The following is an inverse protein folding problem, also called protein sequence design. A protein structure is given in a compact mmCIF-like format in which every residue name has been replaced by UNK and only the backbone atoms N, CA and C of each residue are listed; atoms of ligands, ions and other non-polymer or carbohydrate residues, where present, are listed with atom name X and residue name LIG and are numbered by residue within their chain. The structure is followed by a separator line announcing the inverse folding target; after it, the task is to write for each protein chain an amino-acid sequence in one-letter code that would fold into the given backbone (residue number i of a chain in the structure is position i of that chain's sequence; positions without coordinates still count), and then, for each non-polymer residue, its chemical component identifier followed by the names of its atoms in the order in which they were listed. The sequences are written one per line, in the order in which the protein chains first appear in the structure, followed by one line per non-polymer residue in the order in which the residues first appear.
data_IF_665247406800
#
_entry.id   IF_665247406800
#
_cell.length_a   1.000
_cell.length_b   1.000
_cell.length_c   1.000
_cell.angle_alpha   90.00
_cell.angle_beta   90.00
_cell.angle_gamma   90.00
#
_symmetry.space_group_name_H-M   'P 1'
#
loop_
_entity.id
_entity.type
_entity.pdbx_description
1 polymer ?
#
# COMPACT_ATOMS: atom_id res chain seq x y z
N UNK A 1 -10.39 30.46 4.54
CA UNK A 1 -8.81 30.31 4.60
C UNK A 1 -8.04 30.77 2.99
N UNK A 2 -7.18 31.71 3.29
CA UNK A 2 -6.70 32.26 2.08
C UNK A 2 -5.36 32.10 1.65
N UNK A 3 -4.91 31.22 2.96
CA UNK A 3 -3.37 30.47 2.14
C UNK A 3 -3.72 28.66 1.64
N UNK A 4 -3.24 28.35 0.58
CA UNK A 4 -3.38 26.74 -0.25
C UNK A 4 -2.22 26.65 -0.56
N UNK A 5 -1.88 25.15 -0.60
CA UNK A 5 -0.69 25.00 -1.24
C UNK A 5 -0.96 23.90 -2.72
N UNK A 6 -0.24 24.51 -3.83
CA UNK A 6 -0.01 24.34 -4.91
C UNK A 6 0.37 22.80 -5.14
N UNK A 7 0.50 22.19 -6.28
CA UNK A 7 1.03 20.90 -7.00
C UNK A 7 2.47 21.03 -6.73
N UNK A 8 3.27 21.90 -6.53
CA UNK A 8 4.73 21.83 -6.22
C UNK A 8 4.97 22.06 -4.50
N UNK A 9 4.09 21.79 -4.14
CA UNK A 9 4.00 22.34 -2.50
C UNK A 9 4.78 23.77 -1.92
N UNK A 10 4.31 24.87 -3.09
CA UNK A 10 4.41 25.91 -2.86
C UNK A 10 3.29 26.48 -2.03
N UNK A 11 3.14 27.44 -0.89
CA UNK A 11 2.21 28.50 -0.59
C UNK A 11 1.53 29.25 -1.49
N UNK A 12 0.53 29.91 -1.59
CA UNK A 12 -0.48 30.49 -2.28
C UNK A 12 -1.24 31.11 -1.29
N UNK A 13 -1.52 32.66 -1.20
CA UNK A 13 -2.22 33.68 -0.90
C UNK A 13 -3.64 33.48 -1.89
N UNK A 14 -5.02 33.50 -1.33
CA UNK A 14 -5.95 34.28 -2.35
C UNK A 14 -6.61 35.43 -1.33
N UNK A 15 -6.60 36.60 -1.97
CA UNK A 15 -7.09 37.61 -0.79
C UNK A 15 -7.38 38.69 -1.98
N UNK A 16 -8.82 39.31 -1.68
CA UNK A 16 -9.49 40.18 -2.72
C UNK A 16 -9.74 40.14 -4.36
N UNK A 17 -9.64 38.23 -4.31
CA UNK A 17 -9.76 37.78 -6.13
C UNK A 17 -8.12 38.08 -6.21
N UNK A 18 -7.09 38.74 -5.53
CA UNK A 18 -6.20 38.31 -6.63
C UNK A 18 -5.08 37.37 -5.91
N UNK A 19 -4.33 36.92 -6.74
CA UNK A 19 -3.17 35.47 -6.24
C UNK A 19 -2.30 35.66 -6.12
N UNK A 20 -0.98 35.52 -5.08
CA UNK A 20 0.21 35.93 -4.05
C UNK A 20 1.10 34.67 -4.25
N UNK A 21 2.34 34.68 -4.21
CA UNK A 21 3.53 33.66 -4.05
C UNK A 21 3.81 34.17 -2.63
N UNK A 22 4.40 33.19 -1.83
CA UNK A 22 5.11 33.54 -1.09
C UNK A 22 6.63 33.88 -1.24
N UNK A 23 6.81 35.30 -0.62
CA UNK A 23 8.29 35.82 -0.47
C UNK A 23 8.33 36.49 1.03
N UNK A 24 9.88 35.78 1.12
CA UNK A 24 10.24 35.67 2.83
C UNK A 24 8.95 35.51 3.78
N UNK A 25 9.51 36.87 4.54
CA UNK A 25 7.95 37.23 5.21
C UNK A 25 6.48 37.68 4.79
N UNK A 26 6.38 38.18 3.61
CA UNK A 26 5.56 39.15 2.52
C UNK A 26 4.72 37.76 1.73
N UNK A 27 3.85 38.41 0.87
CA UNK A 27 3.35 38.03 0.12
C UNK A 27 3.33 38.91 -1.53
N UNK A 28 3.68 38.05 -2.64
CA UNK A 28 3.91 38.84 -3.87
C UNK A 28 2.75 38.65 -4.84
N UNK A 29 2.21 39.94 -5.44
CA UNK A 29 1.43 39.22 -6.51
C UNK A 29 2.36 38.47 -7.89
N UNK A 30 1.70 37.53 -7.84
CA UNK A 30 1.66 36.25 -9.04
C UNK A 30 1.88 37.13 -10.66
N UNK A 31 1.01 38.50 -11.01
CA UNK A 31 1.25 38.99 -11.93
C UNK A 31 2.57 39.36 -12.30
N UNK A 32 3.07 38.97 -13.58
CA UNK A 32 4.36 39.45 -14.33
C UNK A 32 4.78 40.83 -14.35
N UNK A 33 5.46 41.66 -13.50
CA UNK A 33 5.91 43.23 -13.48
C UNK A 33 5.36 43.62 -12.42
N UNK A 34 3.77 43.19 -11.68
CA UNK A 34 3.43 43.81 -10.87
C UNK A 34 4.11 43.71 -9.34
N UNK A 35 4.44 44.94 -8.65
CA UNK A 35 4.86 45.01 -7.54
C UNK A 35 3.91 45.07 -6.07
N UNK A 36 2.72 44.73 -6.77
CA UNK A 36 1.44 44.07 -5.52
C UNK A 36 2.06 43.23 -4.34
N UNK A 37 2.06 43.61 -3.31
CA UNK A 37 2.14 43.08 -2.03
C UNK A 37 1.29 42.98 -1.21
N UNK A 38 0.95 41.51 -0.54
CA UNK A 38 0.37 41.65 0.95
C UNK A 38 1.09 41.23 2.23
N UNK A 39 0.63 41.47 3.36
CA UNK A 39 1.12 41.14 4.51
C UNK A 39 0.18 41.10 5.83
N UNK A 40 0.55 40.02 6.64
CA UNK A 40 -0.50 39.70 7.69
C UNK A 40 0.58 40.09 8.98
N UNK A 41 -0.43 41.08 9.82
CA UNK A 41 -0.04 41.60 11.01
C UNK A 41 -0.99 41.45 12.09
N UNK A 42 -0.83 41.16 13.13
CA UNK A 42 -1.55 41.44 14.06
C UNK A 42 -3.52 40.85 13.86
N UNK A 43 -3.20 39.96 12.82
CA UNK A 43 -4.97 39.12 12.63
C UNK A 43 -5.39 39.94 11.35
N UNK A 44 -4.58 40.84 10.55
CA UNK A 44 -5.36 41.36 9.59
C UNK A 44 -4.48 41.52 8.38
N UNK A 45 -4.71 41.44 6.93
CA UNK A 45 -3.91 40.79 6.05
C UNK A 45 -4.32 42.54 5.78
N UNK A 46 -2.94 43.32 5.30
CA UNK A 46 -2.70 44.61 4.62
C UNK A 46 -2.54 44.01 3.05
N UNK A 47 -2.87 44.90 2.29
CA UNK A 47 -2.63 44.67 0.72
C UNK A 47 -1.93 46.26 0.17
N UNK A 48 -1.03 45.88 -0.75
CA UNK A 48 -0.70 46.95 -1.72
C UNK A 48 -0.69 46.74 -3.11
N UNK A 49 -2.00 47.42 -3.60
CA UNK A 49 -1.95 46.69 -5.03
C UNK A 49 -1.21 47.68 -5.82
N UNK A 50 -0.27 47.76 -7.52
CA UNK A 50 0.18 48.06 -7.94
C UNK A 50 -0.78 48.88 -8.82
N UNK A 51 -0.50 50.24 -9.27
CA UNK A 51 -1.59 50.04 -10.00
C UNK A 51 -1.22 49.83 -11.78
N UNK A 52 -0.22 49.19 -12.22
CA UNK A 52 -0.60 47.84 -13.02
C UNK A 52 -0.93 47.34 -13.08
N UNK A 53 -1.16 46.42 -12.12
CA UNK A 53 -1.93 44.96 -11.43
C UNK A 53 -3.40 45.16 -12.20
N UNK A 54 -3.69 43.78 -13.15
CA UNK A 54 -4.65 43.46 -13.88
C UNK A 54 -5.44 43.33 -12.65
N UNK A 55 -7.09 43.34 -12.96
CA UNK A 55 -8.21 43.22 -12.42
C UNK A 55 -8.31 42.39 -12.11
N UNK A 56 -8.61 41.46 -10.84
CA UNK A 56 -8.86 39.80 -10.52
C UNK A 56 -9.62 39.43 -11.50
N UNK A 57 -9.14 37.60 -12.04
CA UNK A 57 -10.06 37.27 -13.13
C UNK A 57 -10.81 36.01 -12.29
N UNK A 58 -11.93 36.21 -11.77
CA UNK A 58 -12.32 34.88 -10.93
C UNK A 58 -12.34 33.15 -11.65
N UNK A 59 -12.00 33.16 -13.10
CA UNK A 59 -12.17 31.75 -13.46
C UNK A 59 -10.46 31.44 -13.08
N UNK A 60 -9.52 32.06 -12.87
CA UNK A 60 -7.79 31.95 -12.79
C UNK A 60 -8.18 31.53 -11.31
N UNK A 61 -8.95 32.30 -10.47
CA UNK A 61 -9.00 32.16 -8.44
C UNK A 61 -9.71 30.36 -8.61
N UNK A 62 -11.04 29.90 -9.41
CA UNK A 62 -11.17 28.78 -9.29
C UNK A 62 -10.15 27.81 -9.78
N UNK A 63 -9.99 28.12 -10.77
CA UNK A 63 -8.83 27.25 -11.27
C UNK A 63 -7.42 26.76 -10.32
N UNK A 64 -7.55 27.64 -9.55
CA UNK A 64 -6.57 27.42 -8.52
C UNK A 64 -7.36 26.73 -7.21
N UNK A 65 -8.24 27.35 -7.24
CA UNK A 65 -8.84 26.37 -6.10
C UNK A 65 -9.47 24.76 -6.38
N UNK A 66 -9.52 24.80 -7.35
CA UNK A 66 -9.70 22.83 -8.12
C UNK A 66 -8.73 22.40 -8.07
N UNK A 67 -7.36 22.91 -8.40
CA UNK A 67 -6.24 22.27 -8.45
C UNK A 67 -5.64 21.53 -6.60
N UNK A 68 -6.42 23.02 -5.68
CA UNK A 68 -5.72 22.69 -4.99
C UNK A 68 -6.81 21.40 -3.91
N UNK A 69 -8.46 21.19 -4.56
CA UNK A 69 -9.29 20.39 -3.87
C UNK A 69 -9.01 19.02 -4.16
N UNK A 70 -8.61 18.80 -5.79
CA UNK A 70 -7.93 18.02 -6.31
C UNK A 70 -7.13 17.44 -5.38
N UNK A 71 -5.81 18.09 -5.52
CA UNK A 71 -4.77 17.85 -4.72
C UNK A 71 -4.97 16.96 -2.67
N UNK A 72 -5.64 17.94 -2.02
CA UNK A 72 -5.87 18.04 -1.12
C UNK A 72 -6.75 16.18 -0.89
N UNK A 73 -7.74 16.24 -1.88
CA UNK A 73 -8.77 15.05 -2.23
C UNK A 73 -7.82 13.93 -2.61
N UNK A 74 -6.71 13.84 -3.27
CA UNK A 74 -5.40 12.93 -3.65
C UNK A 74 -4.46 12.40 -2.41
N UNK A 75 -4.90 13.66 -0.84
CA UNK A 75 -3.82 13.03 -0.13
C UNK A 75 -4.78 12.95 0.83
N UNK A 76 -5.94 12.90 0.85
CA UNK A 76 -6.86 12.50 2.28
C UNK A 76 -8.33 11.29 1.66
N UNK A 77 -7.71 11.03 0.19
CA UNK A 77 -8.70 9.44 0.52
C UNK A 77 -7.72 8.72 -0.71
N UNK A 78 -8.83 7.40 -1.06
CA UNK A 78 -8.09 6.31 -1.65
C UNK A 78 -8.99 6.55 -3.47
N UNK A 79 -10.31 7.20 -3.02
CA UNK A 79 -11.53 7.91 -4.16
C UNK A 79 -10.77 7.34 -5.81
N UNK A 80 -11.19 6.88 -6.91
CA UNK A 80 -10.18 6.70 -8.29
C UNK A 80 -10.08 8.40 -8.62
N UNK A 81 -9.06 8.99 -9.62
CA UNK A 81 -9.05 10.42 -9.74
C UNK A 81 -10.28 10.79 -10.83
N UNK A 82 -10.85 9.72 -11.26
CA UNK A 82 -12.07 10.20 -11.72
C UNK A 82 -13.23 11.07 -11.14
N UNK A 83 -13.34 9.95 -9.91
CA UNK A 83 -14.43 10.77 -9.21
C UNK A 83 -13.51 11.74 -8.04
N UNK A 84 -12.37 12.12 -8.13
CA UNK A 84 -12.04 13.07 -7.32
C UNK A 84 -12.10 14.32 -8.15
N UNK A 85 -11.88 14.11 -9.69
CA UNK A 85 -12.14 15.80 -10.96
C UNK A 85 -13.48 15.51 -10.77
N UNK A 86 -14.46 14.53 -10.97
CA UNK A 86 -15.59 14.98 -11.36
C UNK A 86 -15.94 15.82 -9.53
N UNK A 87 -16.01 15.24 -8.83
CA UNK A 87 -16.35 16.05 -7.66
C UNK A 87 -15.63 17.69 -7.77
N UNK A 88 -14.24 17.80 -7.50
CA UNK A 88 -13.86 19.24 -7.90
C UNK A 88 -14.60 20.08 -8.85
N UNK A 89 -14.61 19.50 -10.51
CA UNK A 89 -15.57 20.24 -11.13
C UNK A 89 -16.91 20.50 -11.28
N UNK A 90 -17.17 19.63 -10.64
CA UNK A 90 -18.66 20.42 -9.70
C UNK A 90 -19.44 21.63 -8.93
N UNK A 91 -17.74 22.56 -8.65
CA UNK A 91 -17.47 22.90 -7.68
C UNK A 91 -16.88 24.48 -8.08
N UNK A 92 -16.52 24.60 -9.39
CA UNK A 92 -16.28 25.87 -10.13
C UNK A 92 -17.65 25.94 -11.17
N UNK A 93 -17.40 27.44 -11.92
CA UNK A 93 -18.63 27.64 -12.73
C UNK A 93 -18.32 27.18 -14.31
N UNK A 94 -19.34 26.92 -15.14
CA UNK A 94 -18.83 26.58 -16.38
C UNK A 94 -18.06 27.77 -17.10
N UNK A 95 -17.90 28.87 -16.67
CA UNK A 95 -17.05 29.80 -17.68
C UNK A 95 -15.23 29.51 -17.11
N UNK A 96 -14.99 29.23 -16.01
CA UNK A 96 -13.90 28.72 -15.54
C UNK A 96 -13.72 27.24 -15.94
N UNK A 97 -14.31 26.65 -16.23
CA UNK A 97 -13.68 25.26 -16.38
C UNK A 97 -13.48 25.25 -18.26
N UNK A 98 -13.22 25.99 -18.68
CA UNK A 98 -12.48 26.86 -20.26
C UNK A 98 -11.33 26.43 -19.77
N UNK A 99 -10.64 26.52 -18.58
CA UNK A 99 -9.16 27.41 -17.98
C UNK A 99 -8.86 26.12 -17.34
N UNK A 100 -9.34 24.98 -16.82
CA UNK A 100 -9.05 24.25 -15.87
C UNK A 100 -8.35 23.00 -16.78
N UNK A 101 -7.23 22.13 -16.34
CA UNK A 101 -6.58 20.80 -16.58
C UNK A 101 -7.61 19.97 -17.24
N UNK A 102 -7.01 19.54 -18.57
CA UNK A 102 -7.79 18.36 -19.12
C UNK A 102 -7.64 17.08 -18.42
N UNK A 103 -8.53 16.05 -18.01
CA UNK A 103 -8.85 15.03 -17.49
C UNK A 103 -7.18 14.43 -17.41
N UNK A 104 -6.56 14.21 -18.34
CA UNK A 104 -5.36 13.58 -18.18
C UNK A 104 -4.14 14.43 -17.08
N UNK A 105 -4.27 15.61 -17.47
CA UNK A 105 -3.29 16.61 -16.46
C UNK A 105 -3.68 16.03 -15.02
N UNK A 106 -4.91 16.38 -14.96
CA UNK A 106 -5.53 16.11 -13.31
C UNK A 106 -5.09 14.52 -13.06
N UNK A 107 -5.69 13.48 -13.58
CA UNK A 107 -5.17 12.31 -13.54
C UNK A 107 -3.67 12.25 -12.79
N UNK A 108 -2.56 12.57 -14.20
CA UNK A 108 -1.65 12.24 -13.86
C UNK A 108 -1.00 13.11 -12.45
N UNK A 109 -1.87 14.65 -12.10
CA UNK A 109 -1.67 15.09 -10.76
C UNK A 109 -1.58 14.41 -9.34
N UNK A 110 -3.22 14.10 -9.50
CA UNK A 110 -3.53 12.94 -8.70
C UNK A 110 -2.54 11.49 -8.01
N UNK A 111 -1.75 11.14 -9.12
CA UNK A 111 -1.24 9.88 -9.14
C UNK A 111 0.18 10.15 -8.78
N UNK A 112 1.06 11.63 -9.11
CA UNK A 112 2.14 11.68 -8.53
C UNK A 112 1.87 12.40 -6.82
N UNK A 113 0.65 12.92 -6.39
CA UNK A 113 0.58 12.95 -5.20
C UNK A 113 0.44 12.18 -4.63
N UNK A 114 -0.01 10.76 -5.40
CA UNK A 114 -0.78 9.45 -4.18
C UNK A 114 0.95 8.58 -4.37
N UNK A 115 2.06 9.02 -5.56
CA UNK A 115 3.16 7.98 -5.56
C UNK A 115 4.10 8.86 -4.37
N UNK A 116 3.77 8.65 -2.94
CA UNK A 116 4.79 9.26 -1.93
C UNK A 116 6.16 8.01 -2.50
N UNK A 117 6.85 8.62 -1.21
CA UNK A 117 7.96 7.84 -1.48
C UNK A 117 8.22 6.15 -1.71
N UNK A 118 6.94 5.84 -1.00
CA UNK A 118 6.63 4.67 -0.19
C UNK A 118 5.82 3.65 -0.65
N UNK A 119 5.14 4.32 -2.31
CA UNK A 119 4.46 2.74 -2.83
C UNK A 119 5.27 1.94 -3.61
N UNK A 120 5.25 0.85 -3.79
CA UNK A 120 5.83 0.06 -4.71
C UNK A 120 5.18 -0.06 -6.06
N UNK A 121 5.97 0.09 -7.09
CA UNK A 121 5.46 -0.18 -8.20
C UNK A 121 4.78 -1.14 -8.90
N UNK A 122 3.69 -1.03 -9.12
CA UNK A 122 3.50 -2.32 -9.58
C UNK A 122 4.35 -3.78 -9.58
N UNK A 123 3.86 -4.71 -9.31
CA UNK A 123 4.76 -5.48 -9.46
C UNK A 123 4.28 -6.59 -10.72
N UNK A 124 5.85 -6.66 -12.08
CA UNK A 124 5.85 -7.15 -13.26
C UNK A 124 5.78 -8.57 -13.08
N UNK A 125 6.37 -9.32 -11.91
CA UNK A 125 6.74 -10.95 -11.56
C UNK A 125 6.26 -11.16 -10.22
N UNK A 126 5.87 -12.22 -9.97
CA UNK A 126 5.50 -12.74 -8.98
C UNK A 126 6.78 -12.61 -7.67
N UNK A 127 7.93 -12.59 -8.18
CA UNK A 127 8.70 -12.29 -7.32
C UNK A 127 9.27 -10.33 -6.94
N UNK A 128 8.09 -9.93 -7.40
CA UNK A 128 8.31 -7.99 -7.66
C UNK A 128 7.21 -8.20 -6.66
N UNK A 129 6.37 -9.19 -5.84
CA UNK A 129 5.60 -9.09 -4.59
C UNK A 129 6.28 -9.26 -3.46
N UNK A 130 6.70 -8.08 -2.88
CA UNK A 130 6.58 -8.13 -1.76
C UNK A 130 5.77 -7.95 -0.75
N UNK A 131 5.39 -9.42 0.36
CA UNK A 131 4.36 -9.49 1.31
C UNK A 131 5.06 -9.15 2.47
N UNK A 132 4.64 -8.19 3.51
CA UNK A 132 5.08 -7.43 3.97
C UNK A 132 5.78 -7.94 5.37
N UNK A 133 6.83 -8.40 6.33
CA UNK A 133 7.83 -9.45 7.06
C UNK A 133 6.19 -9.63 8.22
N UNK A 134 5.24 -8.94 8.66
CA UNK A 134 4.34 -9.06 9.78
C UNK A 134 3.00 -10.03 8.87
N UNK A 135 3.24 -10.07 7.98
CA UNK A 135 2.10 -11.20 7.30
C UNK A 135 2.82 -12.47 7.18
N UNK A 136 4.20 -12.52 6.70
CA UNK A 136 4.82 -14.08 6.76
C UNK A 136 5.03 -14.87 8.02
N UNK A 137 4.66 -14.11 9.35
CA UNK A 137 4.62 -14.75 10.47
C UNK A 137 3.62 -14.59 11.22
N UNK A 138 3.47 -15.92 11.87
CA UNK A 138 1.92 -16.14 12.57
C UNK A 138 1.90 -14.92 13.51
N UNK A 139 0.80 -14.60 13.86
CA UNK A 139 0.08 -13.63 15.14
C UNK A 139 0.66 -14.32 16.59
N UNK A 140 1.27 -13.11 17.13
CA UNK A 140 2.16 -13.10 18.52
C UNK A 140 1.74 -14.40 19.25
N UNK A 141 0.63 -14.27 19.33
CA UNK A 141 0.10 -15.36 20.51
C UNK A 141 0.23 -17.16 20.06
N UNK A 142 0.73 -17.11 18.60
CA UNK A 142 0.88 -18.30 17.69
C UNK A 142 1.99 -18.72 17.06
N UNK A 143 2.79 -20.27 17.22
CA UNK A 143 4.01 -20.28 16.81
C UNK A 143 3.76 -20.74 15.38
N UNK A 144 3.13 -21.15 14.52
CA UNK A 144 2.66 -21.16 13.44
C UNK A 144 0.79 -21.42 13.24
N UNK A 145 0.76 -21.14 11.94
CA UNK A 145 -0.26 -21.46 10.95
C UNK A 145 0.01 -22.85 10.37
N UNK A 146 -1.09 -23.93 10.51
CA UNK A 146 -0.84 -25.18 9.86
C UNK A 146 -2.03 -25.09 9.04
N UNK A 147 -2.06 -25.90 7.85
CA UNK A 147 -3.16 -25.61 6.47
C UNK A 147 -3.56 -27.07 6.32
N UNK A 148 -4.64 -27.66 6.21
CA UNK A 148 -4.71 -28.82 5.73
C UNK A 148 -5.27 -28.84 4.11
N UNK A 149 -4.60 -29.34 3.33
CA UNK A 149 -5.14 -29.22 1.94
C UNK A 149 -5.86 -30.52 1.60
N UNK A 150 -7.14 -30.74 0.90
CA UNK A 150 -7.47 -32.05 0.35
C UNK A 150 -7.29 -31.95 -1.27
N UNK A 151 -7.49 -33.33 -2.07
CA UNK A 151 -7.22 -33.49 -3.24
C UNK A 151 -8.89 -33.94 -3.64
N UNK A 152 -9.76 -32.89 -4.36
CA UNK A 152 -10.70 -33.33 -4.66
C UNK A 152 -11.02 -33.08 -6.30
N UNK A 153 -10.86 -34.20 -7.12
CA UNK A 153 -11.47 -34.03 -8.43
C UNK A 153 -9.77 -33.75 -9.23
N UNK A 154 -8.84 -34.07 -8.43
CA UNK A 154 -7.65 -33.68 -9.11
C UNK A 154 -6.89 -32.37 -8.75
N UNK A 155 -7.88 -31.45 -8.37
CA UNK A 155 -7.46 -30.06 -7.80
C UNK A 155 -7.02 -30.32 -5.87
N UNK A 156 -5.88 -29.57 -5.79
CA UNK A 156 -5.65 -29.54 -4.51
C UNK A 156 -6.74 -28.28 -3.66
N UNK A 157 -6.99 -28.17 -2.84
CA UNK A 157 -8.41 -27.29 -2.46
C UNK A 157 -7.65 -27.16 -0.66
N UNK A 158 -7.33 -25.68 0.18
CA UNK A 158 -7.18 -26.02 1.32
C UNK A 158 -8.45 -26.40 2.20
N UNK A 159 -8.65 -27.24 3.12
CA UNK A 159 -9.66 -27.52 3.98
C UNK A 159 -10.39 -26.76 5.29
N UNK A 160 -8.47 -27.05 5.65
CA UNK A 160 -8.54 -26.18 7.35
C UNK A 160 -7.48 -25.23 7.38
N UNK A 161 -7.49 -23.93 7.86
CA UNK A 161 -6.38 -23.36 8.80
C UNK A 161 -6.48 -23.32 10.29
N UNK A 162 -5.55 -23.63 10.75
CA UNK A 162 -5.26 -23.63 12.30
C UNK A 162 -4.14 -22.76 12.63
N UNK A 163 -4.37 -22.49 13.42
CA UNK A 163 -3.49 -21.22 14.49
C UNK A 163 -2.86 -22.09 15.41
N UNK A 164 -1.74 -22.40 15.22
CA UNK A 164 -1.42 -23.50 16.63
C UNK A 164 -0.19 -22.41 17.30
N UNK A 165 -0.71 -23.05 19.00
CA UNK A 165 0.41 -22.26 19.89
C UNK A 165 1.72 -22.70 19.69
N UNK A 166 1.79 -23.81 19.79
CA UNK A 166 3.43 -24.61 19.73
C UNK A 166 3.58 -25.75 18.58
N UNK A 167 4.36 -26.40 18.20
CA UNK A 167 4.53 -27.07 17.49
C UNK A 167 4.84 -29.15 18.28
N UNK A 168 4.24 -29.01 19.62
CA UNK A 168 4.19 -29.94 20.43
C UNK A 168 3.38 -31.25 19.52
N UNK A 169 3.40 -32.89 19.80
CA UNK A 169 2.69 -33.37 19.11
C UNK A 169 1.35 -33.54 19.86
N UNK A 170 0.96 -32.95 20.95
CA UNK A 170 -0.42 -33.17 21.73
C UNK A 170 -1.08 -31.96 20.91
N UNK A 171 -0.21 -30.68 20.89
CA UNK A 171 -1.55 -30.00 19.72
C UNK A 171 -1.98 -30.53 18.35
N UNK A 172 -0.74 -31.06 17.96
CA UNK A 172 -1.11 -31.83 16.65
C UNK A 172 -2.74 -33.06 16.89
N UNK A 173 -2.13 -33.76 17.63
CA UNK A 173 -3.61 -34.87 18.33
C UNK A 173 -4.79 -33.95 17.95
N UNK A 174 -4.76 -32.98 19.11
CA UNK A 174 -5.83 -32.19 19.62
C UNK A 174 -6.47 -31.42 17.93
N UNK A 175 -5.34 -31.29 16.87
CA UNK A 175 -6.10 -30.91 15.84
C UNK A 175 -6.71 -31.38 14.86
N UNK A 176 -5.71 -32.65 14.40
CA UNK A 176 -6.67 -34.01 13.79
C UNK A 176 -7.42 -34.88 14.94
N UNK A 177 -7.14 -34.73 16.10
CA UNK A 177 -8.77 -35.40 16.03
C UNK A 177 -9.60 -34.77 15.85
N UNK A 178 -10.00 -33.20 16.31
CA UNK A 178 -11.20 -32.38 15.68
C UNK A 178 -11.73 -32.79 14.31
N UNK A 179 -10.32 -32.67 13.25
CA UNK A 179 -10.36 -33.36 12.16
C UNK A 179 -11.36 -34.59 11.72
N UNK A 180 -10.99 -34.95 12.55
CA UNK A 180 -11.41 -37.00 12.55
C UNK A 180 -12.99 -36.82 12.99
N UNK A 181 -13.38 -36.07 13.89
CA UNK A 181 -14.82 -35.63 14.31
C UNK A 181 -15.60 -35.20 13.28
N UNK A 182 -15.08 -34.66 12.71
CA UNK A 182 -15.60 -33.21 11.46
C UNK A 182 -15.65 -34.04 10.09
N UNK A 183 -14.90 -35.42 9.87
CA UNK A 183 -14.42 -35.84 8.41
C UNK A 183 -15.21 -37.14 8.45
N UNK A 184 -16.08 -36.58 7.49
CA UNK A 184 -17.09 -38.08 6.75
C UNK A 184 -16.03 -39.20 6.28
N UNK A 185 -14.97 -39.29 5.89
CA UNK A 185 -14.17 -40.36 5.09
C UNK A 185 -12.89 -39.63 6.00
N UNK A 186 -12.81 -41.03 6.25
CA UNK A 186 -11.08 -41.11 6.55
C UNK A 186 -9.89 -41.31 5.26
N UNK A 187 -8.85 -40.44 5.80
CA UNK A 187 -7.89 -40.56 4.04
C UNK A 187 -7.14 -42.10 4.17
N UNK A 188 -6.74 -42.30 2.82
CA UNK A 188 -6.15 -43.45 2.80
C UNK A 188 -4.57 -42.94 2.28
N UNK A 189 -4.33 -41.88 2.25
CA UNK A 189 -2.62 -41.35 2.01
C UNK A 189 -2.71 -40.04 2.56
N UNK A 190 -1.86 -39.53 3.58
CA UNK A 190 -1.62 -37.96 3.15
C UNK A 190 -0.14 -37.97 3.32
N UNK A 191 0.13 -36.61 2.46
CA UNK A 191 1.27 -36.18 2.52
C UNK A 191 1.28 -34.98 3.22
N UNK A 192 2.58 -35.45 4.12
CA UNK A 192 2.80 -33.92 5.65
C UNK A 192 4.28 -33.81 5.26
N UNK A 193 4.40 -32.74 5.66
CA UNK A 193 5.95 -32.17 6.44
C UNK A 193 6.82 -33.12 6.91
N UNK A 194 8.66 -33.01 6.94
CA UNK A 194 8.85 -33.89 7.63
C UNK A 194 8.99 -33.29 9.12
N UNK A 195 7.94 -32.71 9.89
CA UNK A 195 8.24 -32.61 11.20
C UNK A 195 7.53 -33.92 12.25
N UNK A 196 8.23 -34.61 12.95
CA UNK A 196 8.22 -35.92 14.03
C UNK A 196 6.73 -35.43 14.28
N UNK A 197 6.52 -34.87 15.28
CA UNK A 197 5.70 -33.75 16.35
C UNK A 197 4.15 -34.20 15.60
N UNK A 198 4.22 -34.04 14.62
CA UNK A 198 2.94 -33.60 13.41
C UNK A 198 2.48 -35.09 12.75
N UNK A 199 3.82 -35.93 12.60
CA UNK A 199 3.82 -37.35 11.60
C UNK A 199 3.23 -38.58 12.85
N UNK A 200 4.01 -38.20 14.15
CA UNK A 200 3.55 -39.01 15.32
C UNK A 200 2.10 -39.19 15.79
N UNK A 201 1.31 -37.32 15.71
CA UNK A 201 0.40 -37.33 15.82
C UNK A 201 -1.12 -37.92 15.19
N UNK A 202 -0.37 -37.80 13.71
CA UNK A 202 -1.08 -38.48 12.75
C UNK A 202 -1.42 -39.61 13.30
N UNK A 203 0.04 -40.76 12.97
CA UNK A 203 -0.26 -42.12 13.17
C UNK A 203 -1.42 -42.26 14.74
N UNK A 204 -1.01 -41.64 15.36
CA UNK A 204 -2.23 -42.25 16.62
C UNK A 204 -3.34 -41.91 16.57
N UNK A 205 -3.85 -40.49 15.82
CA UNK A 205 -5.48 -40.51 15.02
C UNK A 205 -5.53 -41.14 13.83
N UNK A 206 -4.68 -41.27 12.78
CA UNK A 206 -5.24 -42.29 11.62
C UNK A 206 -4.33 -43.88 11.32
N UNK A 207 -3.98 -44.36 12.67
CA UNK A 207 -2.76 -45.54 12.47
C UNK A 207 -2.64 -46.30 11.23
N UNK A 208 -3.89 -46.38 10.16
CA UNK A 208 -4.06 -47.14 9.03
C UNK A 208 -4.28 -46.32 7.72
N UNK A 209 -3.71 -44.77 8.09
CA UNK A 209 -3.35 -44.25 6.51
C UNK A 209 -2.15 -44.48 6.67
N UNK A 210 -1.77 -44.31 5.13
CA UNK A 210 -0.46 -44.41 4.53
C UNK A 210 0.37 -43.14 4.95
N UNK A 211 1.46 -42.42 5.57
CA UNK A 211 2.07 -41.26 5.80
C UNK A 211 2.90 -40.95 4.26
N UNK A 212 3.45 -40.12 3.50
CA UNK A 212 3.78 -39.43 2.62
C UNK A 212 4.54 -38.52 3.14
N UNK A 213 5.93 -38.29 2.76
CA UNK A 213 6.41 -37.32 2.56
C UNK A 213 6.38 -36.05 2.00
N UNK A 214 5.99 -35.25 2.06
CA UNK A 214 6.02 -34.32 1.13
C UNK A 214 7.25 -33.47 0.21
N UNK A 215 7.14 -33.79 -1.04
CA UNK A 215 8.17 -33.33 -1.70
C UNK A 215 8.16 -32.14 -2.08
N UNK A 216 7.28 -30.96 -2.31
CA UNK A 216 7.17 -29.91 -1.98
C UNK A 216 8.09 -29.15 -1.39
N UNK A 217 8.11 -29.62 -0.21
CA UNK A 217 8.59 -29.42 1.42
C UNK A 217 10.13 -30.04 0.99
N UNK A 218 10.70 -31.05 0.77
CA UNK A 218 11.44 -31.76 0.37
C UNK A 218 12.28 -30.73 -0.47
N UNK A 219 11.81 -30.83 -1.51
CA UNK A 219 12.56 -29.70 -2.36
C UNK A 219 13.27 -28.15 -1.78
N UNK A 220 12.40 -27.62 -0.76
CA UNK A 220 12.52 -26.35 -0.07
C UNK A 220 13.82 -27.00 0.33
N UNK A 221 13.74 -28.05 1.06
CA UNK A 221 14.70 -28.34 2.09
C UNK A 221 16.04 -28.35 1.79
N UNK A 222 16.39 -29.19 0.52
CA UNK A 222 17.38 -29.53 -0.51
C UNK A 222 17.93 -27.95 -1.03
N UNK A 223 16.80 -27.21 -1.40
CA UNK A 223 17.51 -25.99 -1.98
C UNK A 223 18.08 -25.05 -1.10
N UNK A 224 17.12 -24.77 0.17
CA UNK A 224 17.80 -24.35 1.43
C UNK A 224 19.18 -24.40 1.73
N UNK A 225 19.41 -26.18 2.09
CA UNK A 225 20.57 -26.92 2.18
C UNK A 225 21.47 -26.31 1.28
N UNK A 226 21.28 -26.46 -0.14
CA UNK A 226 22.14 -26.07 -1.39
C UNK A 226 23.00 -24.84 -0.97
N UNK A 227 21.66 -23.26 -0.65
CA UNK A 227 21.82 -22.01 -0.88
C UNK A 227 23.20 -21.80 0.52
N UNK A 228 22.75 -22.93 1.95
CA UNK A 228 23.59 -22.22 2.78
C UNK A 228 24.90 -22.50 2.18
N UNK A 229 25.21 -23.91 1.98
CA UNK A 229 26.66 -24.07 1.65
C UNK A 229 27.11 -23.71 0.69
N UNK A 230 26.32 -22.77 -0.73
CA UNK A 230 26.93 -21.85 -1.45
C UNK A 230 27.70 -20.76 -0.96
N UNK A 231 26.90 -19.68 0.13
CA UNK A 231 26.76 -18.61 1.14
C UNK A 231 28.08 -18.62 1.56
N UNK A 232 28.24 -20.06 2.67
CA UNK A 232 29.48 -20.38 2.93
C UNK A 232 30.39 -20.18 2.42
N UNK A 233 30.14 -21.00 1.22
CA UNK A 233 31.33 -20.97 0.34
C UNK A 233 32.21 -20.06 0.33
N UNK A 234 31.00 -18.49 -0.69
CA UNK A 234 31.58 -17.42 -0.93
C UNK A 234 32.45 -16.75 0.04
N UNK A 235 31.77 -17.16 1.67
CA UNK A 235 32.72 -15.99 2.83
C UNK A 235 33.80 -16.37 3.15
N UNK A 236 34.36 -17.51 3.15
CA UNK A 236 35.57 -18.09 2.53
C UNK A 236 36.21 -18.05 1.66
N UNK A 237 36.11 -17.73 0.43
CA UNK A 237 36.33 -17.21 -0.50
C UNK A 237 36.94 -15.83 -0.66
N UNK A 238 36.29 -15.05 0.18
CA UNK A 238 36.15 -13.19 0.23
C UNK A 238 37.24 -12.96 1.85
N UNK A 239 37.20 -14.06 2.24
CA UNK A 239 38.52 -13.73 3.53
C UNK A 239 39.79 -14.00 3.05
N UNK A 240 40.37 -14.73 1.98
CA UNK A 240 41.51 -14.54 1.32
C UNK A 240 41.61 -13.00 0.31
N UNK A 241 41.48 -12.17 0.67
CA UNK A 241 42.72 -11.30 -0.08
C UNK A 241 43.29 -10.09 1.30
#
# INVERSE_FOLDING_TARGET
MPVIKSFKNSDQLLLDGYRYRRDKLAWRCVTNGCKGRASYDKGIYTTYQDPICRAPDPDEIEKVLYNYEIKKNAQQSHDPPRLIIQNARLKISLDAAINIPQYIASQRSIQRVRRGKDIPTEPKTFADIIIPLNYQVAPTLFEQMYAVHGSIHGKKLPLLYSLLPNKDQKTYEDLFGIVAQHAQRKPNYITIDFEKAAENAFNVIYPQCKILGCFFHFKKCIWKHICLRITFKKQISGQRK
#
